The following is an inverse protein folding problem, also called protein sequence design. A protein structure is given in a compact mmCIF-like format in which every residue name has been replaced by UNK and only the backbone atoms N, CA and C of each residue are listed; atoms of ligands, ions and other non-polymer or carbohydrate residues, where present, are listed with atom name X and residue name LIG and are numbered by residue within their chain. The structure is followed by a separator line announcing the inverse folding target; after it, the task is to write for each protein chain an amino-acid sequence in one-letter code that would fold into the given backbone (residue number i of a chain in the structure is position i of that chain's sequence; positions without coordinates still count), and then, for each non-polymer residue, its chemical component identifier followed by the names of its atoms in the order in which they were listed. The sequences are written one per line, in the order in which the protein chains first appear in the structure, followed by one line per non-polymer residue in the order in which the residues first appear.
data_IF_076799834303
#
_entry.id   IF_076799834303
#
_cell.length_a   1.000
_cell.length_b   1.000
_cell.length_c   1.000
_cell.angle_alpha   90.00
_cell.angle_beta   90.00
_cell.angle_gamma   90.00
#
_symmetry.space_group_name_H-M   'P 1'
#
loop_
_entity.id
_entity.type
_entity.pdbx_description
1 polymer ?
#
# COMPACT_ATOMS: atom_id res chain seq x y z
N UNK A 1 15.53 -0.82 1.72
CA UNK A 1 16.83 -1.17 1.62
C UNK A 1 17.68 -1.18 -0.06
N UNK A 2 17.23 -1.60 -1.37
CA UNK A 2 17.71 -1.17 -2.30
C UNK A 2 18.20 -0.20 -2.70
N UNK A 3 17.43 0.83 -2.57
CA UNK A 3 17.50 2.17 -2.28
C UNK A 3 18.56 3.07 -1.49
N UNK A 4 18.96 2.73 -0.49
CA UNK A 4 19.66 3.06 0.38
C UNK A 4 21.34 2.30 -0.23
N UNK A 5 21.28 0.70 -0.45
CA UNK A 5 21.97 0.39 -0.74
C UNK A 5 22.71 1.22 -2.25
N UNK A 6 21.51 1.71 -3.15
CA UNK A 6 22.18 2.16 -3.73
C UNK A 6 22.40 4.11 -3.94
N UNK A 7 22.20 4.09 -3.13
CA UNK A 7 22.18 5.65 -2.39
C UNK A 7 23.85 5.60 -2.31
N UNK A 8 24.35 4.65 -1.48
CA UNK A 8 25.53 4.51 -0.84
C UNK A 8 27.07 4.02 -2.08
N UNK A 9 26.67 3.55 -3.77
CA UNK A 9 27.67 3.38 -4.28
C UNK A 9 27.73 3.88 -5.21
N UNK A 10 26.33 4.69 -5.72
CA UNK A 10 26.58 5.52 -6.33
C UNK A 10 27.83 6.89 -6.71
N UNK A 11 28.01 7.23 -7.86
CA UNK A 11 28.57 8.66 -7.85
C UNK A 11 27.98 9.87 -6.97
N UNK A 12 28.51 11.01 -6.29
CA UNK A 12 28.25 11.99 -5.84
C UNK A 12 27.25 13.01 -7.12
N UNK A 13 26.41 13.36 -7.13
CA UNK A 13 25.75 14.17 -8.46
C UNK A 13 25.52 15.37 -7.79
N UNK A 14 26.61 15.50 -6.82
CA UNK A 14 26.02 17.55 -6.13
C UNK A 14 24.91 18.06 -6.04
N UNK A 15 24.01 16.81 -6.29
CA UNK A 15 22.30 17.51 -6.25
C UNK A 15 21.50 16.57 -4.97
N UNK A 16 21.79 16.61 -3.62
CA UNK A 16 21.37 15.82 -2.70
C UNK A 16 19.62 16.03 -2.00
N UNK A 17 18.97 15.62 -1.78
CA UNK A 17 17.57 15.61 -1.55
C UNK A 17 17.20 15.42 -0.03
N UNK A 18 16.85 16.28 0.53
CA UNK A 18 16.37 15.91 2.10
C UNK A 18 16.74 14.11 2.73
N UNK A 19 17.43 14.33 3.56
CA UNK A 19 18.21 13.24 4.60
C UNK A 19 19.13 12.29 3.78
N UNK A 20 20.26 13.38 2.68
CA UNK A 20 21.30 13.03 2.31
C UNK A 20 21.14 11.81 0.93
N UNK A 21 20.04 11.35 0.74
CA UNK A 21 19.71 10.89 -0.52
C UNK A 21 19.98 11.64 -1.56
N UNK A 22 21.05 10.89 -2.59
CA UNK A 22 21.75 11.75 -3.96
C UNK A 22 20.28 11.56 -4.86
N UNK A 23 20.15 12.63 -5.93
CA UNK A 23 19.11 12.77 -6.52
C UNK A 23 19.00 11.46 -7.37
N UNK A 24 20.28 11.25 -8.17
CA UNK A 24 20.26 10.05 -8.88
C UNK A 24 20.08 8.11 -8.27
N UNK A 25 20.10 8.63 -7.15
CA UNK A 25 20.52 7.84 -6.27
C UNK A 25 18.78 6.42 -6.52
N UNK A 26 17.82 7.21 -6.74
CA UNK A 26 16.04 6.50 -6.60
C UNK A 26 15.67 6.30 -8.42
N UNK A 27 16.92 6.83 -9.22
CA UNK A 27 16.26 6.29 -10.90
C UNK A 27 16.17 5.14 -11.14
N UNK A 28 17.31 4.25 -10.85
CA UNK A 28 17.68 3.04 -10.82
C UNK A 28 16.32 2.12 -10.29
N UNK A 29 16.15 1.80 -8.67
CA UNK A 29 15.12 1.73 -7.90
C UNK A 29 13.96 1.99 -8.51
N UNK A 30 13.65 3.16 -9.07
CA UNK A 30 12.01 3.39 -9.27
C UNK A 30 12.07 2.57 -10.91
N UNK A 31 13.00 2.61 -11.52
CA UNK A 31 13.11 2.19 -12.83
C UNK A 31 11.93 0.49 -12.68
N UNK A 32 12.82 0.51 -11.61
CA UNK A 32 13.43 -1.94 -11.23
C UNK A 32 11.78 -1.65 -10.76
N UNK A 33 11.13 -1.20 -10.00
CA UNK A 33 9.86 -1.21 -9.56
C UNK A 33 8.91 -0.52 -10.07
N UNK A 34 9.08 0.43 -11.18
CA UNK A 34 8.09 0.09 -12.38
C UNK A 34 8.43 -0.31 -13.24
N UNK A 35 8.76 -1.78 -13.45
CA UNK A 35 9.11 -2.44 -14.31
C UNK A 35 7.55 -3.55 -14.45
N UNK A 36 6.90 -3.49 -13.34
CA UNK A 36 5.92 -4.48 -12.86
C UNK A 36 5.10 -4.15 -14.04
N UNK A 37 4.11 -5.03 -14.99
CA UNK A 37 3.32 -5.49 -15.90
C UNK A 37 2.49 -6.71 -16.47
N UNK A 38 2.02 -6.59 -17.28
CA UNK A 38 1.11 -8.10 -18.12
C UNK A 38 2.83 -7.53 -18.93
N UNK A 39 2.52 -8.55 -19.60
CA UNK A 39 3.53 -9.17 -21.06
C UNK A 39 2.69 -9.30 -22.03
N UNK A 40 3.20 -9.14 -23.37
CA UNK A 40 1.75 -9.73 -24.49
C UNK A 40 2.11 -11.10 -24.57
N UNK A 41 2.71 -11.72 -24.49
CA UNK A 41 2.79 -13.00 -24.68
C UNK A 41 2.30 -13.92 -23.49
N UNK A 42 1.58 -13.18 -22.42
CA UNK A 42 0.91 -13.51 -21.19
C UNK A 42 1.72 -13.52 -20.25
N UNK A 43 0.58 -13.66 -19.02
CA UNK A 43 1.09 -13.78 -17.54
C UNK A 43 1.40 -12.05 -17.31
N UNK A 44 2.26 -12.22 -16.47
CA UNK A 44 2.71 -10.74 -15.45
C UNK A 44 3.76 -10.78 -14.71
N UNK A 45 4.80 -9.48 -14.60
CA UNK A 45 5.77 -9.20 -14.12
C UNK A 45 4.95 -8.41 -12.42
N UNK A 46 5.16 -9.21 -11.60
CA UNK A 46 4.52 -8.64 -9.99
C UNK A 46 5.53 -8.07 -9.36
N UNK A 47 5.78 -7.13 -9.06
CA UNK A 47 6.88 -6.77 -7.90
C UNK A 47 6.09 -5.96 -6.56
N UNK A 48 6.36 -6.86 -5.14
CA UNK A 48 6.28 -6.73 -3.69
C UNK A 48 7.92 -5.98 -3.48
N UNK A 49 7.30 -4.80 -2.86
CA UNK A 49 8.57 -4.12 -2.07
C UNK A 49 8.12 -3.39 -0.64
N UNK A 50 8.83 -3.59 0.20
CA UNK A 50 8.98 -3.07 1.21
C UNK A 50 9.37 -1.61 1.97
N UNK A 51 8.28 -0.65 2.30
CA UNK A 51 9.15 0.53 2.33
C UNK A 51 9.07 0.99 3.61
N UNK A 52 10.03 1.66 4.71
CA UNK A 52 9.96 1.62 6.22
C UNK A 52 9.44 3.12 5.92
N UNK A 53 8.49 3.28 7.20
CA UNK A 53 7.72 4.36 7.38
C UNK A 53 7.99 4.80 8.83
N UNK A 54 7.68 5.66 9.84
CA UNK A 54 7.78 6.07 10.76
C UNK A 54 8.99 5.78 11.83
N UNK A 55 10.03 5.81 11.00
CA UNK A 55 11.52 5.49 11.61
C UNK A 55 12.35 6.19 12.41
N UNK A 56 11.91 7.36 12.08
CA UNK A 56 12.92 8.97 12.44
C UNK A 56 13.66 9.38 11.34
N UNK A 57 14.17 8.72 10.40
CA UNK A 57 14.74 8.48 9.40
C UNK A 57 14.34 9.71 7.98
N UNK A 58 15.23 10.82 8.15
CA UNK A 58 14.76 11.52 6.52
C UNK A 58 14.64 11.21 5.55
N UNK A 59 16.07 9.72 5.03
CA UNK A 59 16.17 8.96 4.02
C UNK A 59 14.93 8.31 3.81
N UNK A 60 14.12 7.26 4.67
CA UNK A 60 13.21 6.46 4.38
C UNK A 60 12.25 7.13 4.50
N UNK A 61 11.97 8.27 4.65
CA UNK A 61 10.53 9.53 4.06
C UNK A 61 10.66 10.15 2.82
N UNK A 62 11.50 10.18 2.64
CA UNK A 62 12.26 10.61 1.04
C UNK A 62 11.96 9.59 0.05
N UNK A 63 12.54 8.55 0.47
CA UNK A 63 11.95 7.30 -0.95
C UNK A 63 11.01 6.73 -0.53
N UNK A 64 10.08 6.61 1.00
CA UNK A 64 8.74 6.15 0.48
C UNK A 64 7.83 7.40 -0.52
N UNK A 65 8.08 8.61 -0.20
CA UNK A 65 7.68 9.55 -1.06
C UNK A 65 7.40 9.67 -2.27
N UNK A 66 9.00 9.71 -2.46
CA UNK A 66 9.50 9.22 -4.14
C UNK A 66 9.31 7.81 -4.98
N UNK A 67 8.39 6.89 -3.84
CA UNK A 67 7.88 5.47 -4.50
C UNK A 67 6.45 5.51 -4.40
N UNK A 68 5.94 6.17 -3.74
CA UNK A 68 4.55 6.27 -3.52
C UNK A 68 3.39 6.54 -4.87
N UNK A 69 4.29 7.80 -5.58
CA UNK A 69 3.69 7.73 -6.94
C UNK A 69 3.94 6.26 -8.23
N UNK A 70 4.39 5.33 -7.88
CA UNK A 70 4.83 4.21 -8.65
C UNK A 70 4.35 3.22 -8.34
N UNK A 71 3.65 2.46 -7.35
CA UNK A 71 3.37 1.44 -7.01
C UNK A 71 1.55 1.62 -7.21
N UNK A 72 0.99 0.14 -7.81
CA UNK A 72 -0.18 0.57 -8.10
C UNK A 72 -1.39 0.16 -6.55
N UNK A 73 -0.73 -0.53 -5.62
CA UNK A 73 -0.91 -0.89 -4.54
C UNK A 73 -0.56 -0.48 -3.30
N UNK A 74 -0.98 -0.13 -2.39
CA UNK A 74 -0.10 0.30 -1.09
C UNK A 74 -1.33 -0.41 0.29
N UNK A 75 -0.37 -1.29 0.88
CA UNK A 75 -0.41 -1.98 2.24
C UNK A 75 -0.05 -1.20 3.51
N UNK A 76 -0.59 -0.37 3.94
CA UNK A 76 -0.21 0.17 5.27
C UNK A 76 -0.48 -0.67 6.62
N UNK A 77 1.08 -1.21 7.50
CA UNK A 77 1.16 -2.12 7.84
C UNK A 77 0.61 -0.86 9.45
N UNK A 78 0.35 -1.50 10.62
CA UNK A 78 -0.16 -0.69 11.93
C UNK A 78 0.57 -1.13 12.62
N UNK A 79 1.42 -0.50 13.83
CA UNK A 79 2.04 -1.36 15.00
C UNK A 79 0.98 -1.34 16.17
N UNK A 80 0.17 -0.16 16.29
CA UNK A 80 -1.00 -0.42 17.05
C UNK A 80 -2.18 -1.32 16.94
N UNK A 81 -2.44 -2.10 15.96
CA UNK A 81 -3.06 -3.59 15.73
C UNK A 81 -2.21 -4.47 16.38
N UNK A 82 -1.17 -4.81 15.75
CA UNK A 82 0.26 -5.65 16.43
C UNK A 82 0.23 -5.47 17.74
N UNK A 83 0.17 -4.27 18.16
CA UNK A 83 0.68 -4.66 19.89
C UNK A 83 -0.82 -5.07 20.82
N UNK A 84 -2.03 -4.96 20.18
CA UNK A 84 -2.89 -5.50 20.30
C UNK A 84 -3.18 -7.14 20.07
N UNK A 85 -1.83 -7.23 19.12
CA UNK A 85 -2.69 -9.06 18.24
C UNK A 85 -3.93 -8.83 17.82
N UNK A 86 -4.10 -7.79 16.96
CA UNK A 86 -5.19 -7.90 15.82
C UNK A 86 -4.58 -8.15 14.61
N UNK A 87 -4.75 -9.28 14.03
CA UNK A 87 -3.81 -9.64 13.23
C UNK A 87 -5.11 -9.68 11.98
N UNK A 88 -4.79 -9.42 10.19
CA UNK A 88 -3.95 -9.16 9.72
C UNK A 88 -3.51 -7.49 10.15
N UNK A 89 -2.35 -7.45 10.95
CA UNK A 89 -1.94 -5.70 11.30
C UNK A 89 -2.03 -4.88 10.28
N UNK A 90 -2.77 -4.37 9.43
CA UNK A 90 -2.80 -3.15 8.60
C UNK A 90 -3.94 -2.19 8.76
N UNK A 91 -3.77 -1.24 8.42
CA UNK A 91 -4.30 0.14 8.23
C UNK A 91 -5.19 -0.37 7.10
N UNK A 92 -6.81 -0.43 7.34
CA UNK A 92 -8.03 -0.86 6.28
C UNK A 92 -8.27 0.56 5.27
N UNK A 93 -7.84 1.79 6.10
CA UNK A 93 -8.34 3.05 5.92
C UNK A 93 -6.98 3.33 4.84
N UNK A 94 -5.73 3.24 5.11
CA UNK A 94 -4.85 4.03 4.42
C UNK A 94 -4.27 3.18 3.47
N UNK A 95 -4.68 1.72 3.33
CA UNK A 95 -4.65 0.60 2.40
C UNK A 95 -5.50 0.94 0.82
N UNK A 96 -4.66 0.29 -0.02
CA UNK A 96 -5.34 0.68 -1.47
C UNK A 96 -5.35 0.69 -2.48
N UNK A 97 -5.78 -0.03 -3.38
CA UNK A 97 -5.19 -0.16 -4.85
C UNK A 97 -6.12 0.70 -6.08
N UNK A 98 -4.76 1.00 -7.00
CA UNK A 98 -5.30 1.95 -8.01
C UNK A 98 -6.23 1.75 -9.13
N UNK A 99 -7.08 2.29 -9.55
CA UNK A 99 -7.82 1.83 -10.76
C UNK A 99 -8.55 0.49 -10.36
N UNK A 100 -9.38 0.45 -9.19
CA UNK A 100 -9.88 -0.57 -8.60
C UNK A 100 -11.19 -0.88 -9.49
N UNK A 101 -11.63 -0.01 -10.66
CA UNK A 101 -12.82 0.12 -11.47
C UNK A 101 -12.72 -1.06 -12.40
N UNK A 102 -11.48 -1.69 -12.62
CA UNK A 102 -10.64 -2.44 -13.55
C UNK A 102 -10.49 -4.10 -13.02
N UNK A 103 -11.17 -4.34 -11.43
CA UNK A 103 -10.87 -4.89 -10.44
C UNK A 103 -12.14 -5.55 -9.83
N UNK A 104 -13.04 -4.69 -10.02
CA UNK A 104 -14.42 -5.04 -9.72
C UNK A 104 -15.61 -4.31 -10.43
N UNK A 105 -16.70 -5.24 -10.44
CA UNK A 105 -17.99 -5.11 -11.13
C UNK A 105 -18.14 -3.55 -10.61
N UNK A 106 -19.28 -2.77 -11.31
CA UNK A 106 -20.05 -1.44 -10.83
C UNK A 106 -20.75 -1.77 -9.09
N UNK A 107 -21.09 -2.47 -9.35
CA UNK A 107 -22.61 -3.13 -8.30
C UNK A 107 -20.90 -2.86 -6.87
N UNK A 108 -20.37 -4.15 -7.06
CA UNK A 108 -19.19 -4.10 -5.61
C UNK A 108 -18.16 -2.76 -5.61
N UNK A 109 -18.10 -1.87 -6.66
CA UNK A 109 -17.37 -0.67 -6.72
C UNK A 109 -18.37 -0.03 -5.63
N UNK A 110 -19.57 0.28 -5.57
CA UNK A 110 -20.34 1.03 -5.06
C UNK A 110 -20.44 0.15 -3.70
N UNK A 111 -20.52 -0.79 -3.29
CA UNK A 111 -20.22 -1.12 -2.07
C UNK A 111 -19.02 -1.20 -1.55
N UNK A 112 -17.84 -1.21 -1.94
CA UNK A 112 -16.75 -0.81 -1.86
C UNK A 112 -16.66 0.90 -1.14
N UNK A 113 -17.26 1.45 -1.91
CA UNK A 113 -17.33 2.73 -1.80
C UNK A 113 -18.07 3.39 -0.15
N UNK A 114 -19.60 2.68 -0.25
CA UNK A 114 -20.25 2.84 1.20
C UNK A 114 -19.83 2.07 2.31
N UNK A 115 -18.66 1.09 1.83
CA UNK A 115 -17.88 0.06 3.20
C UNK A 115 -16.64 1.96 3.42
N UNK A 116 -15.76 2.27 2.77
CA UNK A 116 -15.20 2.99 2.86
C UNK A 116 -15.17 4.21 3.47
N UNK A 117 -16.46 4.93 3.56
CA UNK A 117 -17.32 5.93 3.57
C UNK A 117 -17.40 5.74 5.48
N UNK A 118 -18.31 4.19 5.69
CA UNK A 118 -18.34 4.12 6.92
C UNK A 118 -16.73 4.01 7.84
N UNK A 119 -16.23 3.10 7.20
CA UNK A 119 -15.12 3.02 7.79
C UNK A 119 -13.74 4.20 7.85
N UNK A 120 -14.31 5.19 7.35
CA UNK A 120 -13.86 6.54 7.59
C UNK A 120 -13.75 7.16 8.65
N UNK A 121 -15.08 6.70 9.17
CA UNK A 121 -15.42 7.60 10.63
C UNK A 121 -14.88 6.67 11.82
N UNK A 122 -14.18 5.60 11.88
CA UNK A 122 -13.75 4.96 12.31
C UNK A 122 -12.57 5.44 12.88
N UNK A 123 -11.96 4.41 14.03
CA UNK A 123 -10.55 4.66 14.59
C UNK A 123 -9.94 3.08 13.84
N UNK A 124 -8.64 3.16 13.76
CA UNK A 124 -8.12 2.23 12.74
C UNK A 124 -8.64 0.86 13.33
N UNK A 125 -8.29 0.56 14.88
CA UNK A 125 -8.54 -0.62 15.71
C UNK A 125 -10.27 -1.14 15.43
N UNK A 126 -11.21 0.13 15.57
CA UNK A 126 -12.64 -0.28 15.68
C UNK A 126 -12.73 -0.70 14.19
N UNK A 127 -12.41 -0.24 13.11
CA UNK A 127 -12.19 -0.31 11.60
C UNK A 127 -12.06 -1.95 11.71
N UNK A 128 -10.97 -2.04 12.04
CA UNK A 128 -10.47 -3.75 11.55
C UNK A 128 -11.11 -4.40 12.62
N UNK A 129 -11.60 -4.31 13.54
CA UNK A 129 -12.41 -5.17 14.66
C UNK A 129 -14.01 -4.87 13.42
N UNK A 130 -14.67 -4.51 13.68
CA UNK A 130 -15.32 -4.21 12.70
C UNK A 130 -15.38 -5.87 11.10
N UNK A 131 -14.49 -4.85 10.53
CA UNK A 131 -14.31 -5.75 9.35
C UNK A 131 -13.87 -6.99 9.60
N UNK A 132 -13.17 -7.80 10.82
CA UNK A 132 -13.12 -8.85 11.04
C UNK A 132 -14.62 -9.59 11.46
N UNK A 133 -14.91 -8.91 12.04
CA UNK A 133 -16.49 -9.42 12.64
C UNK A 133 -17.43 -9.94 11.77
N UNK A 134 -17.61 -9.14 10.91
CA UNK A 134 -18.61 -9.15 9.53
C UNK A 134 -17.88 -10.21 8.51
N UNK A 135 -16.51 -10.28 8.30
CA UNK A 135 -15.85 -10.97 7.29
C UNK A 135 -16.21 -12.59 7.77
N UNK A 136 -15.92 -12.45 9.62
CA UNK A 136 -16.18 -14.02 10.19
C UNK A 136 -17.43 -14.55 9.92
N UNK A 137 -18.51 -14.14 9.59
CA UNK A 137 -19.62 -14.49 8.98
C UNK A 137 -20.36 -14.60 7.61
N UNK A 138 -19.35 -14.80 6.97
CA UNK A 138 -19.38 -14.55 5.23
C UNK A 138 -18.31 -15.48 4.67
N UNK A 139 -19.06 -16.24 3.78
CA UNK A 139 -18.20 -17.30 3.16
C UNK A 139 -16.77 -16.82 2.31
N UNK A 140 -17.54 -15.37 1.67
CA UNK A 140 -16.48 -14.95 0.90
C UNK A 140 -16.86 -13.39 0.51
N UNK A 141 -16.13 -12.75 -0.09
CA UNK A 141 -16.05 -11.21 -0.58
C UNK A 141 -17.25 -10.55 -0.87
N UNK A 142 -17.55 -11.66 -1.59
CA UNK A 142 -18.95 -11.51 -2.33
C UNK A 142 -20.48 -11.25 -1.73
N UNK A 143 -20.51 -12.51 -0.71
CA UNK A 143 -21.22 -12.41 0.60
C UNK A 143 -21.52 -11.52 1.02
N UNK A 144 -20.20 -11.16 1.65
CA UNK A 144 -19.85 -9.59 2.16
C UNK A 144 -20.29 -8.71 1.90
N UNK A 145 -19.96 -7.92 0.66
CA UNK A 145 -20.27 -7.08 -0.41
C UNK A 145 -21.87 -7.05 -0.18
N UNK A 146 -22.42 -8.30 -0.17
CA UNK A 146 -24.24 -8.41 -0.31
C UNK A 146 -24.63 -8.21 0.41
N UNK A 147 -24.06 -8.34 1.88
CA UNK A 147 -24.65 -7.48 3.17
C UNK A 147 -24.37 -5.83 3.28
N UNK A 148 -23.66 -5.49 2.46
CA UNK A 148 -23.87 -3.83 2.62
C UNK A 148 -24.99 -3.02 1.84
N UNK A 149 -26.05 -3.72 1.19
CA UNK A 149 -26.72 -3.12 0.33
C UNK A 149 -28.14 -3.74 0.99
N UNK A 150 -28.37 -4.15 2.15
CA UNK A 150 -29.21 -3.58 2.98
C UNK A 150 -29.16 -3.13 4.58
#
# INVERSE_FOLDING_TARGET
RLSRAHNAVIPNSGKILSGGVDFNALKKPKQFFGAARNTEEGGSLTIVSTALIDTGSRADEVIFEEFKGTGNMELALDRRLSDRRMYPAFDIIRSGTRKEELLLSRIELSRMWILRKLLNDMKVEEAMEFMQDRMKRTKNNKEFLDTMSK
#
